data_IF_525913506004
#
_entry.id   IF_525913506004
#
_cell.length_a   1.000
_cell.length_b   1.000
_cell.length_c   1.000
_cell.angle_alpha   90.00
_cell.angle_beta   90.00
_cell.angle_gamma   90.00
#
_symmetry.space_group_name_H-M   'P 1'
#
loop_
_entity.id
_entity.type
_entity.pdbx_description
1 polymer ?
#
# COMPACT_ATOMS: atom_id res chain seq x y z
N UNK A 1 -8.02 17.41 -7.09
CA UNK A 1 -6.75 17.58 -6.03
C UNK A 1 -5.78 16.70 -5.92
N UNK A 2 -4.52 16.50 -5.63
CA UNK A 2 -3.93 15.44 -5.39
C UNK A 2 -3.62 14.70 -4.82
N UNK A 3 -4.01 13.03 -4.19
CA UNK A 3 -4.52 13.19 -3.04
C UNK A 3 -3.87 11.69 -2.80
N UNK A 4 -2.99 10.87 -1.98
CA UNK A 4 -2.86 9.63 -1.47
C UNK A 4 -3.87 8.81 -0.39
N UNK A 5 -3.45 7.27 -0.64
CA UNK A 5 -3.93 6.52 0.38
C UNK A 5 -2.81 5.18 0.47
N UNK A 6 -2.53 5.30 1.92
CA UNK A 6 -2.04 3.96 2.00
C UNK A 6 -2.59 2.80 2.84
N UNK A 7 -2.85 1.80 2.46
CA UNK A 7 -3.28 0.43 2.98
C UNK A 7 -2.60 -0.56 3.85
N UNK A 8 -2.82 -1.42 4.76
CA UNK A 8 -2.62 -2.55 5.00
C UNK A 8 -3.82 -3.67 4.44
N UNK A 9 -3.87 -5.00 3.98
CA UNK A 9 -5.01 -5.82 4.09
C UNK A 9 -4.10 -7.46 4.03
N UNK A 10 -5.04 -8.22 4.45
CA UNK A 10 -3.96 -9.63 4.55
C UNK A 10 -4.74 -10.61 3.20
N UNK A 11 -3.67 -11.54 2.52
CA UNK A 11 -4.09 -11.96 1.69
C UNK A 11 -4.47 -13.35 2.34
N UNK A 12 -5.75 -13.87 1.48
CA UNK A 12 -6.90 -14.98 1.74
C UNK A 12 -6.15 -16.50 1.61
N UNK A 13 -4.67 -16.68 1.57
CA UNK A 13 -4.00 -17.83 0.96
C UNK A 13 -2.70 -16.81 0.46
N UNK A 14 -1.97 -17.80 0.77
CA UNK A 14 0.22 -17.32 0.33
C UNK A 14 -0.24 -17.17 -0.88
N UNK A 15 0.04 -16.11 -1.78
CA UNK A 15 0.08 -16.05 -3.34
C UNK A 15 1.61 -16.09 -3.58
N UNK A 16 0.99 -16.82 -5.17
CA UNK A 16 2.13 -17.81 -5.48
C UNK A 16 2.66 -16.77 -6.51
N UNK A 17 3.66 -16.71 -7.13
CA UNK A 17 4.18 -15.77 -7.83
C UNK A 17 3.69 -14.99 -8.99
N UNK A 18 2.86 -16.53 -9.94
CA UNK A 18 2.22 -15.68 -10.64
C UNK A 18 0.80 -15.43 -10.00
N UNK A 19 0.47 -15.39 -9.20
CA UNK A 19 -0.97 -14.49 -8.95
C UNK A 19 -0.42 -13.06 -8.41
N UNK A 20 0.70 -12.53 -7.73
CA UNK A 20 1.18 -11.53 -7.94
C UNK A 20 1.40 -11.24 -9.16
N UNK A 21 1.98 -11.68 -9.94
CA UNK A 21 2.24 -10.65 -11.31
C UNK A 21 1.08 -10.14 -12.12
N UNK A 22 0.20 -11.12 -11.95
CA UNK A 22 -1.65 -10.74 -12.26
C UNK A 22 -2.14 -9.48 -12.02
N UNK A 23 -1.74 -9.77 -10.20
CA UNK A 23 -2.26 -8.89 -9.51
C UNK A 23 -1.67 -7.11 -10.36
N UNK A 24 -0.22 -7.29 -10.63
CA UNK A 24 0.90 -6.17 -10.75
C UNK A 24 -0.04 -6.15 -12.27
N UNK A 25 -0.14 -6.85 -13.29
CA UNK A 25 -0.15 -6.23 -14.51
C UNK A 25 -1.73 -5.83 -14.44
N UNK A 26 -2.60 -6.36 -13.82
CA UNK A 26 -3.99 -5.55 -13.45
C UNK A 26 -3.84 -4.40 -13.15
N UNK A 27 -3.20 -3.80 -12.19
CA UNK A 27 -2.93 -2.62 -11.48
C UNK A 27 -2.53 -2.01 -12.21
N UNK A 28 -1.43 -2.58 -12.94
CA UNK A 28 -0.82 -1.27 -14.01
C UNK A 28 -1.50 -0.80 -14.89
N UNK A 29 -2.47 -1.37 -15.57
CA UNK A 29 -3.34 -1.52 -16.50
C UNK A 29 -4.11 -0.54 -16.38
N UNK A 30 -4.73 -1.07 -15.05
CA UNK A 30 -6.34 0.21 -14.72
C UNK A 30 -5.74 1.87 -14.59
N UNK A 31 -4.79 1.41 -13.27
CA UNK A 31 -3.93 2.95 -12.97
C UNK A 31 -3.31 3.47 -14.25
N UNK A 32 -3.19 2.98 -15.43
CA UNK A 32 -2.89 3.97 -16.38
C UNK A 32 -3.71 4.43 -16.70
N UNK A 33 -4.90 3.13 -17.02
CA UNK A 33 -5.74 4.68 -17.74
C UNK A 33 -6.65 5.66 -16.44
N UNK A 34 -6.61 5.04 -15.22
CA UNK A 34 -6.83 5.91 -14.21
C UNK A 34 -5.95 7.25 -13.69
N UNK A 35 -4.75 7.46 -14.66
CA UNK A 35 -3.78 8.44 -14.30
C UNK A 35 -3.26 8.25 -12.40
N UNK A 36 -3.27 7.01 -12.32
CA UNK A 36 -3.34 6.50 -10.45
C UNK A 36 -1.73 5.76 -10.82
N UNK A 37 -1.11 6.32 -9.92
CA UNK A 37 0.48 6.17 -9.27
C UNK A 37 0.52 5.20 -7.93
N UNK A 38 1.65 4.57 -7.96
CA UNK A 38 1.73 3.68 -6.58
C UNK A 38 2.65 2.96 -6.16
N UNK A 39 2.68 2.22 -5.19
CA UNK A 39 3.84 1.02 -4.97
C UNK A 39 2.69 -0.05 -3.94
N UNK A 40 3.31 -1.42 -4.33
CA UNK A 40 2.92 -2.69 -4.22
C UNK A 40 3.56 -3.24 -3.39
N UNK A 41 3.61 -3.65 -1.95
CA UNK A 41 4.24 -4.53 -1.51
C UNK A 41 3.88 -5.76 -1.17
N UNK A 42 4.43 -6.99 -1.08
CA UNK A 42 3.72 -8.37 -0.10
C UNK A 42 4.40 -9.14 0.22
N UNK A 43 3.89 -9.32 1.67
CA UNK A 43 5.05 -10.50 2.64
C UNK A 43 4.37 -10.84 3.31
N UNK A 44 4.78 -12.47 3.39
CA UNK A 44 3.85 -13.36 4.12
C UNK A 44 2.47 -13.07 4.68
N UNK A 45 1.78 -13.35 3.43
CA UNK A 45 0.17 -13.42 3.68
C UNK A 45 -0.18 -11.68 3.79
N UNK A 46 0.63 -10.68 3.74
CA UNK A 46 0.32 -9.01 4.25
C UNK A 46 0.77 -8.44 2.72
N UNK A 47 -0.07 -7.32 2.33
CA UNK A 47 -0.37 -6.34 1.48
C UNK A 47 -0.07 -5.18 2.24
N UNK A 48 1.00 -4.86 1.46
CA UNK A 48 1.11 -2.93 1.42
C UNK A 48 0.57 -2.44 0.68
N UNK A 49 0.04 -1.64 0.47
CA UNK A 49 -0.18 -0.37 -1.44
C UNK A 49 -0.40 0.43 -0.83
N UNK A 50 0.26 1.54 -1.94
CA UNK A 50 0.57 3.12 -2.01
C UNK A 50 -0.27 3.26 -2.99
N UNK A 51 -1.72 4.15 -3.29
CA UNK A 51 -1.74 4.90 -4.38
C UNK A 51 -2.17 6.80 -4.27
N UNK A 52 -1.48 6.87 -5.53
CA UNK A 52 -1.77 8.30 -5.67
C UNK A 52 -2.16 9.18 -7.27
N UNK A 53 -3.07 10.31 -7.01
CA UNK A 53 -3.40 10.88 -8.35
C UNK A 53 -5.18 11.27 -7.52
N UNK A 54 -5.58 11.87 -8.50
CA UNK A 54 -7.04 12.24 -8.47
C UNK A 54 -7.85 11.67 -7.25
N UNK A 55 -8.18 12.22 -6.04
CA UNK A 55 -9.07 11.93 -4.99
C UNK A 55 -9.83 10.78 -5.64
N UNK A 56 -11.02 11.42 -6.06
CA UNK A 56 -12.37 10.81 -6.61
C UNK A 56 -11.94 9.31 -7.33
N UNK A 57 -11.07 9.06 -8.36
CA UNK A 57 -10.08 8.10 -9.07
C UNK A 57 -8.89 7.16 -7.60
N UNK A 58 -8.47 8.01 -7.15
CA UNK A 58 -7.92 6.85 -6.00
C UNK A 58 -9.13 6.72 -4.92
N UNK A 59 -10.59 7.18 -4.72
CA UNK A 59 -10.69 6.35 -3.82
C UNK A 59 -11.90 5.38 -4.83
N UNK A 60 -12.32 5.66 -5.71
CA UNK A 60 -12.96 4.55 -6.62
C UNK A 60 -11.97 3.37 -6.42
N UNK A 61 -10.75 3.37 -7.18
CA UNK A 61 -10.00 2.58 -6.90
C UNK A 61 -9.70 1.58 -6.07
N UNK A 62 -9.73 1.97 -4.77
CA UNK A 62 -9.69 1.52 -3.22
C UNK A 62 -10.86 0.99 -3.10
N UNK A 63 -11.78 1.21 -3.02
CA UNK A 63 -13.73 0.98 -3.17
C UNK A 63 -13.45 -0.49 -4.10
N UNK A 64 -12.91 -0.56 -5.34
CA UNK A 64 -12.57 -1.64 -6.17
C UNK A 64 -12.16 -2.71 -4.99
N UNK A 65 -10.69 -2.36 -5.36
CA UNK A 65 -9.33 -3.24 -4.67
C UNK A 65 -10.41 -3.77 -3.05
N UNK A 66 -11.10 -3.03 -2.43
CA UNK A 66 -11.68 -3.70 -0.91
C UNK A 66 -12.83 -4.50 -1.72
N UNK A 67 -13.37 -4.98 -2.72
CA UNK A 67 -14.04 -6.28 -3.38
C UNK A 67 -13.10 -7.36 -3.68
N UNK A 68 -11.93 -7.05 -3.38
CA UNK A 68 -10.95 -8.26 -4.13
C UNK A 68 -11.13 -9.10 -2.98
N UNK A 69 -11.24 -10.85 -4.01
CA UNK A 69 -11.69 -11.85 -2.89
C UNK A 69 -10.47 -12.58 -2.13
N UNK A 70 -9.12 -11.73 -3.29
CA UNK A 70 -7.83 -12.08 -3.10
C UNK A 70 -7.09 -11.45 -1.46
N UNK A 71 -8.09 -10.98 -1.37
CA UNK A 71 -7.78 -10.17 0.81
C UNK A 71 -8.69 -9.87 1.23
N UNK A 72 -8.72 -9.60 2.32
CA UNK A 72 -9.36 -8.93 3.17
C UNK A 72 -8.93 -7.86 4.69
N UNK A 73 -9.80 -7.31 5.13
CA UNK A 73 -9.49 -7.15 6.28
C UNK A 73 -8.51 -5.42 6.22
N UNK A 74 -8.91 -5.05 4.96
CA UNK A 74 -8.18 -3.64 4.42
C UNK A 74 -8.19 -2.58 5.61
N UNK A 75 -7.40 -1.81 6.18
CA UNK A 75 -7.15 -0.87 7.06
C UNK A 75 -6.29 0.25 6.23
N UNK A 76 -6.72 0.99 6.36
CA UNK A 76 -6.45 2.81 5.55
C UNK A 76 -5.28 3.26 7.15
N UNK A 77 -4.05 3.25 6.73
CA UNK A 77 -3.23 3.97 7.26
C UNK A 77 -3.04 5.57 7.16
N UNK A 78 -3.37 5.97 5.95
CA UNK A 78 -2.99 7.29 5.88
C UNK A 78 -3.64 7.61 4.31
N UNK A 79 -4.04 8.72 4.54
CA UNK A 79 -4.65 9.54 3.88
C UNK A 79 -4.42 11.04 3.69
N UNK A 80 -4.84 11.89 2.31
CA UNK A 80 -4.79 13.02 2.58
C UNK A 80 -4.01 13.58 1.13
N UNK A 81 -4.17 14.80 0.81
CA UNK A 81 -3.43 15.65 0.22
C UNK A 81 -1.97 15.48 -0.26
N UNK A 82 -1.75 15.78 -1.48
CA UNK A 82 0.13 15.93 -1.45
C UNK A 82 -0.08 16.87 -2.71
N UNK A 83 0.83 17.61 -2.42
CA UNK A 83 1.44 18.56 -3.39
C UNK A 83 2.16 17.72 -4.44
N UNK A 84 2.69 16.87 -4.78
CA UNK A 84 3.62 16.10 -5.93
C UNK A 84 3.58 14.38 -5.84
N UNK A 85 3.70 14.18 -6.77
CA UNK A 85 3.59 12.36 -6.15
C UNK A 85 4.98 11.94 -5.65
N UNK A 86 4.68 11.09 -5.05
CA UNK A 86 6.01 10.42 -4.41
C UNK A 86 6.49 9.18 -5.61
N UNK A 87 5.44 8.21 -6.20
CA UNK A 87 5.90 7.24 -7.02
C UNK A 87 5.72 7.71 -8.34
N UNK A 88 6.35 8.96 -8.87
CA UNK A 88 5.74 9.87 -10.30
C UNK A 88 5.86 8.93 -11.54
N UNK A 89 6.50 7.93 -11.65
CA UNK A 89 6.74 7.13 -12.94
C UNK A 89 6.27 5.49 -12.68
N UNK A 90 5.71 5.77 -11.87
CA UNK A 90 5.37 4.03 -11.48
C UNK A 90 3.61 4.19 -11.50
N UNK A 91 3.33 3.29 -12.60
CA UNK A 91 1.69 2.88 -12.63
C UNK A 91 1.11 2.25 -11.83
N UNK A 92 2.19 1.21 -11.27
CA UNK A 92 2.26 0.32 -9.82
C UNK A 92 3.88 0.21 -9.59
N UNK A 93 4.64 0.13 -8.98
CA UNK A 93 5.47 -0.38 -8.66
C UNK A 93 5.66 -1.78 -7.86
N UNK A 94 6.41 -2.62 -7.69
CA UNK A 94 6.44 -3.58 -6.87
C UNK A 94 7.97 -4.13 -6.42
N UNK A 95 8.17 -4.10 -5.12
CA UNK A 95 9.12 -4.41 -4.22
C UNK A 95 9.18 -5.42 -3.70
N UNK A 96 10.06 -7.05 -4.03
CA UNK A 96 9.70 -7.52 -2.98
C UNK A 96 10.83 -7.51 -1.96
N UNK A 97 9.70 -8.59 -0.98
CA UNK A 97 10.18 -7.87 0.31
C UNK A 97 11.69 -8.24 1.02
N UNK A 98 12.86 -8.95 0.06
CA UNK A 98 13.86 -9.43 -0.02
C UNK A 98 14.82 -8.10 -0.47
N UNK A 99 14.29 -6.81 -1.42
CA UNK A 99 14.89 -6.00 -1.84
C UNK A 99 15.05 -4.76 -0.81
N UNK A 100 13.87 -4.73 0.38
CA UNK A 100 14.16 -3.82 0.64
C UNK A 100 14.83 -4.04 1.94
N UNK A 101 15.51 -2.40 2.27
CA UNK A 101 16.69 -2.71 3.51
C UNK A 101 15.95 -3.03 4.80
N UNK A 102 17.44 -3.31 5.44
CA UNK A 102 16.80 -3.57 6.85
C UNK A 102 15.89 -3.02 7.92
N UNK A 103 15.69 -1.89 7.51
CA UNK A 103 14.94 -0.52 8.49
C UNK A 103 13.55 -0.85 7.42
N UNK A 104 13.62 -0.88 6.60
CA UNK A 104 12.29 -1.06 5.81
C UNK A 104 11.11 -2.58 6.34
N UNK A 105 12.35 -3.38 6.17
CA UNK A 105 11.81 -4.57 6.28
C UNK A 105 11.17 -4.34 8.44
N UNK A 106 11.89 -4.21 8.82
CA UNK A 106 11.50 -3.77 10.20
C UNK A 106 10.25 -3.05 10.25
N UNK A 107 10.12 -2.25 9.96
CA UNK A 107 8.89 -1.60 10.01
C UNK A 107 7.65 -2.11 9.70
N UNK A 108 7.90 -2.69 8.48
CA UNK A 108 6.79 -3.81 7.28
C UNK A 108 6.64 -4.68 8.30
N UNK A 109 7.43 -5.65 8.86
CA UNK A 109 7.10 -6.69 9.78
C UNK A 109 6.36 -5.73 10.92
N UNK A 110 6.86 -4.72 11.35
CA UNK A 110 5.97 -4.11 12.78
C UNK A 110 4.50 -3.68 12.54
N UNK A 111 4.13 -3.10 11.36
CA UNK A 111 2.94 -3.12 10.90
C UNK A 111 1.99 -4.23 10.63
N UNK A 112 2.86 -5.39 10.18
CA UNK A 112 2.11 -6.72 10.19
C UNK A 112 1.54 -7.29 11.52
N UNK A 113 2.39 -7.19 12.27
CA UNK A 113 2.54 -7.69 13.51
C UNK A 113 1.39 -6.67 14.28
N UNK A 114 1.40 -5.61 14.11
CA UNK A 114 0.44 -4.97 14.90
C UNK A 114 -1.17 -4.84 14.51
N UNK A 115 -1.44 -5.36 13.30
CA UNK A 115 -2.63 -5.69 12.85
C UNK A 115 -2.84 -7.17 13.05
N UNK A 116 -1.87 -8.15 12.92
CA UNK A 116 -2.16 -9.18 13.48
C UNK A 116 -2.60 -9.72 14.79
N UNK A 117 -2.49 -8.27 15.73
CA UNK A 117 -2.74 -8.90 17.02
C UNK A 117 -4.05 -7.89 17.68
N UNK A 118 -4.86 -7.24 16.32
CA UNK A 118 -6.34 -6.74 16.29
C UNK A 118 -6.08 -5.40 16.98
N UNK A 119 -4.94 -4.72 17.46
CA UNK A 119 -4.66 -3.62 18.35
C UNK A 119 -5.18 -2.41 17.16
N UNK A 120 -4.89 -2.66 15.80
CA UNK A 120 -4.74 -1.60 15.06
C UNK A 120 -6.00 -1.35 14.36
N UNK A 121 -6.91 -2.28 14.60
CA UNK A 121 -8.63 -1.50 14.91
C UNK A 121 -9.18 -0.82 16.22
N UNK A 122 -8.35 -0.98 17.01
CA UNK A 122 -8.32 0.02 18.36
C UNK A 122 -7.94 1.08 17.79
N UNK A 123 -7.03 1.12 17.07
CA UNK A 123 -6.21 2.45 16.91
C UNK A 123 -6.75 2.84 15.43
N UNK A 124 -7.52 2.93 15.34
CA UNK A 124 -8.30 3.95 14.30
C UNK A 124 -8.17 5.12 14.17
N UNK A 125 -8.45 5.68 15.52
CA UNK A 125 -7.73 7.37 15.96
C UNK A 125 -6.07 7.69 16.19
N UNK A 126 -5.40 6.65 16.19
CA UNK A 126 -4.06 7.21 16.97
C UNK A 126 -3.29 7.47 15.83
N UNK A 127 -2.74 8.71 15.99
CA UNK A 127 -1.69 9.45 15.71
C UNK A 127 -0.39 8.93 15.05
N UNK A 128 -0.03 7.35 16.51
CA UNK A 128 0.65 6.65 16.37
C UNK A 128 0.98 5.75 15.10
N UNK A 129 -0.08 5.50 14.41
CA UNK A 129 0.00 4.43 13.57
C UNK A 129 0.16 5.27 12.07
N UNK A 130 -0.51 6.74 11.79
CA UNK A 130 0.10 7.68 11.03
C UNK A 130 1.27 7.65 10.79
N UNK A 131 2.22 8.07 12.18
CA UNK A 131 3.44 8.34 12.29
C UNK A 131 4.30 7.16 11.70
N UNK A 132 4.21 6.04 12.08
CA UNK A 132 4.93 4.73 11.72
C UNK A 132 4.73 4.30 10.23
N UNK A 133 3.37 4.95 9.72
CA UNK A 133 2.93 5.23 8.27
C UNK A 133 3.78 6.09 7.64
N UNK A 134 3.93 7.25 7.99
CA UNK A 134 4.47 8.64 7.49
C UNK A 134 6.10 7.82 7.15
N UNK A 135 6.56 7.69 8.60
CA UNK A 135 8.11 7.12 8.40
C UNK A 135 8.40 5.95 7.49
N UNK A 136 6.97 4.87 7.19
CA UNK A 136 7.64 3.80 6.60
C UNK A 136 7.58 4.67 5.45
N UNK A 137 6.65 5.33 5.23
CA UNK A 137 6.99 5.81 3.60
C UNK A 137 7.61 7.04 3.31
N UNK A 138 8.26 7.62 3.93
CA UNK A 138 9.41 8.19 4.10
C UNK A 138 10.84 7.93 3.72
N UNK A 139 10.54 6.54 4.29
CA UNK A 139 11.83 5.77 3.69
C UNK A 139 12.18 5.28 2.49
N UNK A 140 10.84 5.37 1.69
CA UNK A 140 10.98 5.05 0.34
C UNK A 140 11.35 6.85 -0.63
N UNK A 141 11.46 7.77 -0.34
CA UNK A 141 11.32 9.05 -0.48
C UNK A 141 12.54 9.46 -0.68
N UNK A 142 13.77 8.24 -0.26
CA UNK A 142 15.23 8.77 -0.70
C UNK A 142 15.97 7.85 -1.89
N UNK A 143 14.78 6.73 -1.88
CA UNK A 143 15.59 6.10 -3.12
C UNK A 143 15.15 5.93 -4.48
N UNK A 144 13.92 7.12 -4.53
CA UNK A 144 13.35 7.09 -5.64
C UNK A 144 12.62 8.58 -6.57
N UNK A 145 13.99 9.54 -6.21
CA UNK A 145 13.83 10.50 -6.33
C UNK A 145 14.83 10.57 -7.57
#
# INVERSE_FOLDING_TARGET
MLYHLAYLSSATHLMSEKELKDILEKSRSNNKIDNITGLLLYNDGSFFQVLEGEKATVEACYKRIQKDRRHDNCITLLDGDLDNRTFMSWDMAFIPFGELTEAQQSHFISLGKLRKSGKMLEMESNKDLRILAQSFLASFGTQFQ
#
